data_IF_787992494315
#
_entry.id   IF_787992494315
#
_cell.length_a   1.000
_cell.length_b   1.000
_cell.length_c   1.000
_cell.angle_alpha   90.00
_cell.angle_beta   90.00
_cell.angle_gamma   90.00
#
_symmetry.space_group_name_H-M   'P 1'
#
loop_
_entity.id
_entity.type
_entity.pdbx_description
1 polymer ?
#
# COMPACT_ATOMS: atom_id res chain seq x y z
N UNK A 1 -14.28 -44.59 54.01
CA UNK A 1 -14.94 -44.15 52.49
C UNK A 1 -14.83 -42.91 51.93
N UNK A 2 -15.60 -42.21 52.27
CA UNK A 2 -16.17 -40.91 51.82
C UNK A 2 -14.67 -39.77 51.79
N UNK A 3 -13.69 -39.87 53.12
CA UNK A 3 -13.02 -38.80 53.38
C UNK A 3 -11.62 -39.33 52.14
N UNK A 4 -11.92 -40.17 51.74
CA UNK A 4 -10.42 -40.64 50.75
C UNK A 4 -10.95 -40.43 49.10
N UNK A 5 -12.52 -40.11 48.95
CA UNK A 5 -12.61 -39.80 47.77
C UNK A 5 -12.77 -38.55 47.26
N UNK A 6 -12.79 -37.68 48.30
CA UNK A 6 -12.93 -36.06 48.68
C UNK A 6 -11.61 -35.60 48.65
N UNK A 7 -10.87 -35.98 48.65
CA UNK A 7 -9.09 -35.78 48.93
C UNK A 7 -8.67 -35.87 47.29
N UNK A 8 -9.04 -37.30 46.35
CA UNK A 8 -8.72 -37.74 45.17
C UNK A 8 -9.73 -36.78 44.06
N UNK A 9 -10.81 -35.88 44.39
CA UNK A 9 -11.31 -35.41 43.85
C UNK A 9 -10.85 -33.38 43.76
N UNK A 10 -10.02 -33.44 45.12
CA UNK A 10 -9.56 -32.45 45.17
C UNK A 10 -7.97 -32.12 44.50
N UNK A 11 -7.47 -33.22 44.59
CA UNK A 11 -6.18 -33.37 43.62
C UNK A 11 -6.43 -33.24 42.59
N UNK A 12 -7.34 -33.82 41.85
CA UNK A 12 -7.97 -34.14 40.33
C UNK A 12 -8.15 -32.49 39.67
N UNK A 13 -9.12 -31.63 40.87
CA UNK A 13 -9.41 -30.13 40.36
C UNK A 13 -8.34 -29.56 40.52
N UNK A 14 -6.74 -29.85 41.38
CA UNK A 14 -5.80 -28.98 41.44
C UNK A 14 -4.87 -29.17 40.06
N UNK A 15 -4.44 -30.57 39.79
CA UNK A 15 -3.89 -31.05 38.40
C UNK A 15 -4.58 -29.66 36.86
N UNK A 16 -6.13 -29.84 37.55
CA UNK A 16 -6.53 -29.05 35.97
C UNK A 16 -6.40 -27.85 36.19
N UNK A 17 -6.26 -26.89 37.36
CA UNK A 17 -6.18 -25.27 37.71
C UNK A 17 -4.43 -25.44 37.27
N UNK A 18 -3.71 -25.98 37.25
CA UNK A 18 -2.12 -26.00 36.97
C UNK A 18 -2.29 -26.09 35.12
N UNK A 19 -3.00 -26.72 34.35
CA UNK A 19 -2.76 -26.99 32.83
C UNK A 19 -2.67 -25.85 32.50
N UNK A 20 -3.60 -24.40 32.74
CA UNK A 20 -4.22 -23.16 32.07
C UNK A 20 -3.16 -22.37 32.09
N UNK A 21 -2.18 -21.58 32.00
CA UNK A 21 -1.91 -20.65 31.44
C UNK A 21 0.26 -21.10 30.79
N UNK A 22 0.34 -21.77 30.06
CA UNK A 22 0.51 -21.77 29.38
C UNK A 22 1.11 -20.18 28.16
N UNK A 23 1.58 -19.28 28.65
CA UNK A 23 1.45 -17.89 28.05
C UNK A 23 2.28 -18.79 27.13
N UNK A 24 1.51 -18.36 25.74
CA UNK A 24 2.57 -18.92 24.52
C UNK A 24 3.50 -17.99 24.61
N UNK A 25 5.11 -17.57 24.28
CA UNK A 25 5.86 -16.78 24.24
C UNK A 25 5.64 -16.69 22.68
N UNK A 26 5.42 -15.45 22.41
CA UNK A 26 5.45 -15.42 20.45
C UNK A 26 6.76 -15.93 20.60
N UNK A 27 7.40 -16.74 19.51
CA UNK A 27 8.47 -17.13 19.18
C UNK A 27 9.40 -15.47 19.03
N UNK A 28 9.94 -15.52 19.46
CA UNK A 28 10.92 -14.41 19.20
C UNK A 28 11.37 -14.76 17.31
N UNK A 29 10.75 -13.30 16.94
CA UNK A 29 11.15 -13.70 15.36
C UNK A 29 12.86 -13.28 15.13
N UNK A 30 13.02 -14.44 14.92
CA UNK A 30 14.98 -14.37 14.47
C UNK A 30 15.05 -14.08 13.15
N UNK A 31 15.17 -12.76 12.88
CA UNK A 31 16.04 -11.60 11.68
C UNK A 31 17.40 -12.23 11.51
N UNK A 32 18.09 -12.59 10.24
CA UNK A 32 19.26 -12.51 10.12
C UNK A 32 19.84 -11.75 9.01
N UNK A 33 19.10 -10.75 8.55
CA UNK A 33 19.12 -9.71 7.84
C UNK A 33 19.48 -8.75 8.42
N UNK A 34 20.07 -7.76 8.17
CA UNK A 34 20.31 -6.33 8.78
C UNK A 34 19.30 -5.33 9.34
N UNK A 35 18.34 -5.26 8.61
CA UNK A 35 17.14 -4.44 8.79
C UNK A 35 15.85 -5.14 8.52
N UNK A 36 14.70 -5.15 9.10
CA UNK A 36 13.38 -5.77 9.09
C UNK A 36 12.69 -4.77 9.52
N UNK A 37 11.32 -4.75 8.87
CA UNK A 37 9.72 -3.86 9.10
C UNK A 37 8.38 -4.72 8.38
N UNK A 38 7.81 -4.74 9.29
CA UNK A 38 6.85 -5.21 8.66
C UNK A 38 5.45 -3.98 9.26
N UNK A 39 4.56 -3.83 8.41
CA UNK A 39 3.56 -2.75 8.98
C UNK A 39 2.50 -3.07 8.38
N UNK A 40 1.10 -2.56 8.80
CA UNK A 40 0.11 -2.79 8.15
C UNK A 40 -0.23 -1.18 6.89
N UNK A 41 -0.53 -1.78 5.96
CA UNK A 41 -0.56 -0.92 4.66
C UNK A 41 -1.97 -0.21 4.87
N UNK A 42 -2.79 -0.39 5.93
CA UNK A 42 -4.08 0.43 6.24
C UNK A 42 -3.76 1.67 6.79
N UNK A 43 -3.32 1.05 7.86
CA UNK A 43 -2.97 1.47 9.30
C UNK A 43 -1.40 2.73 8.81
N UNK A 44 -0.40 2.06 8.49
CA UNK A 44 1.14 2.23 8.81
C UNK A 44 1.65 1.91 9.73
N UNK A 45 0.71 1.17 11.08
CA UNK A 45 1.01 0.86 11.80
C UNK A 45 2.27 0.08 11.85
N UNK A 46 3.38 -0.01 12.46
CA UNK A 46 4.62 -0.86 12.79
C UNK A 46 4.18 -1.91 13.85
N UNK A 47 4.39 -3.38 13.37
CA UNK A 47 4.04 -4.63 13.88
C UNK A 47 5.15 -5.42 14.35
N UNK A 48 6.07 -5.14 13.60
CA UNK A 48 7.70 -5.87 14.05
C UNK A 48 8.91 -4.72 13.32
N UNK A 49 9.63 -4.71 14.02
CA UNK A 49 10.97 -3.88 13.36
C UNK A 49 11.95 -4.44 14.04
N UNK A 50 13.14 -4.91 13.24
CA UNK A 50 14.09 -5.20 13.34
C UNK A 50 15.58 -4.05 12.80
N UNK A 51 16.33 -3.13 13.74
CA UNK A 51 17.27 -2.39 13.26
C UNK A 51 16.45 -1.20 12.30
N UNK A 52 15.26 -0.80 12.50
CA UNK A 52 14.09 -0.21 10.99
C UNK A 52 15.32 0.77 10.51
N UNK A 53 15.40 1.86 11.68
CA UNK A 53 15.84 3.01 11.05
C UNK A 53 17.48 3.42 10.70
N UNK A 54 18.02 2.05 10.26
CA UNK A 54 19.56 2.33 9.81
C UNK A 54 19.34 2.26 8.50
N UNK A 55 20.45 3.48 8.20
CA UNK A 55 20.88 3.97 6.70
C UNK A 55 21.81 3.34 5.99
N UNK A 56 21.50 2.44 5.04
CA UNK A 56 21.51 1.40 4.29
C UNK A 56 21.53 1.75 2.65
N UNK A 57 22.43 1.26 1.49
CA UNK A 57 21.92 1.40 0.20
C UNK A 57 20.75 0.20 0.35
N UNK A 58 20.11 0.46 -0.45
CA UNK A 58 18.52 -0.63 -0.68
C UNK A 58 18.54 -0.98 -2.24
N UNK A 59 19.40 -0.55 -2.85
CA UNK A 59 19.54 -1.14 -4.25
C UNK A 59 18.45 -1.04 -4.99
N UNK A 60 17.72 -2.01 -6.36
CA UNK A 60 16.66 -1.89 -6.91
C UNK A 60 15.56 -1.72 -6.03
N UNK A 61 15.45 -1.58 -4.66
CA UNK A 61 14.21 -0.83 -4.15
C UNK A 61 14.46 0.69 -4.42
N UNK A 62 15.05 1.81 -4.80
CA UNK A 62 15.10 2.93 -5.23
C UNK A 62 14.18 2.66 -5.97
N UNK A 63 13.39 1.70 -7.41
CA UNK A 63 12.61 1.72 -8.40
C UNK A 63 11.01 1.98 -7.88
N UNK A 64 10.93 1.42 -6.49
CA UNK A 64 9.42 1.85 -5.80
C UNK A 64 9.25 3.40 -5.57
N UNK A 65 10.29 4.31 -5.62
CA UNK A 65 10.37 5.65 -5.58
C UNK A 65 9.93 6.03 -7.12
N UNK A 66 10.25 5.33 -7.77
CA UNK A 66 10.68 6.01 -9.21
C UNK A 66 8.75 5.61 -10.14
N UNK A 67 8.85 4.17 -9.45
CA UNK A 67 7.35 3.72 -9.77
C UNK A 67 5.80 4.47 -9.28
N UNK A 68 6.10 5.20 -7.93
CA UNK A 68 5.22 5.83 -7.12
C UNK A 68 4.96 7.19 -8.33
N UNK A 69 6.57 7.76 -8.63
CA UNK A 69 6.07 8.85 -9.35
C UNK A 69 5.30 8.53 -10.90
N UNK A 70 5.90 7.58 -11.34
CA UNK A 70 4.93 7.21 -12.51
C UNK A 70 3.50 7.21 -12.45
N UNK A 71 3.12 6.29 -11.14
CA UNK A 71 1.69 6.51 -11.07
C UNK A 71 1.09 7.69 -10.78
N UNK A 72 1.39 8.12 -9.82
CA UNK A 72 1.34 9.74 -9.56
C UNK A 72 1.43 10.73 -10.10
N UNK A 73 2.05 10.43 -11.29
CA UNK A 73 2.09 11.63 -12.42
C UNK A 73 0.82 11.14 -13.32
N UNK A 74 0.62 9.69 -13.63
CA UNK A 74 -0.21 9.33 -14.67
C UNK A 74 -1.42 9.62 -14.05
N UNK A 75 -1.90 9.64 -13.10
CA UNK A 75 -3.77 9.45 -12.10
C UNK A 75 -3.76 11.11 -12.17
N UNK A 76 -2.34 12.18 -11.91
CA UNK A 76 -2.63 13.88 -12.01
C UNK A 76 -2.99 14.52 -13.66
N UNK A 77 -2.66 13.50 -14.47
CA UNK A 77 -3.05 13.39 -16.12
C UNK A 77 -1.58 13.62 -16.64
N UNK A 78 -0.41 14.40 -16.31
CA UNK A 78 0.87 14.63 -16.79
C UNK A 78 1.31 13.82 -17.92
N UNK A 79 1.09 12.80 -17.50
CA UNK A 79 0.94 11.70 -18.99
C UNK A 79 -0.02 11.22 -18.97
N UNK A 80 -0.11 10.44 -19.59
CA UNK A 80 -1.10 8.79 -19.97
C UNK A 80 0.02 7.07 -20.13
N UNK A 81 -0.21 6.10 -19.91
CA UNK A 81 0.37 5.34 -19.75
C UNK A 81 0.11 4.83 -21.58
N UNK A 82 -0.79 5.18 -22.25
CA UNK A 82 -0.41 5.00 -24.22
C UNK A 82 0.46 6.06 -24.64
N UNK A 83 1.25 6.97 -23.82
CA UNK A 83 2.07 7.81 -24.52
C UNK A 83 3.53 7.53 -24.85
N UNK A 84 4.03 7.36 -26.39
CA UNK A 84 5.08 7.30 -26.73
C UNK A 84 6.53 7.65 -26.52
N UNK A 85 7.13 7.09 -25.84
CA UNK A 85 8.22 7.40 -25.36
C UNK A 85 9.50 7.27 -25.92
N UNK A 86 10.19 8.52 -26.52
CA UNK A 86 11.57 8.08 -27.22
C UNK A 86 13.05 7.93 -26.06
N UNK A 87 13.36 6.84 -26.28
CA UNK A 87 14.42 6.13 -25.57
C UNK A 87 15.68 7.28 -26.11
N UNK A 88 16.56 7.46 -24.79
CA UNK A 88 17.71 8.68 -25.30
C UNK A 88 18.65 7.04 -25.30
N UNK A 89 19.92 7.55 -25.75
CA UNK A 89 20.97 7.15 -25.89
C UNK A 89 21.38 6.69 -24.53
N UNK A 90 21.33 7.51 -23.23
CA UNK A 90 21.63 7.19 -21.87
C UNK A 90 20.76 6.37 -21.33
N UNK A 91 19.49 6.41 -21.79
CA UNK A 91 18.44 5.12 -21.35
C UNK A 91 18.88 3.53 -21.67
N UNK A 92 19.35 3.92 -23.38
CA UNK A 92 19.38 2.58 -24.01
C UNK A 92 21.15 2.10 -23.70
N UNK A 93 21.68 3.03 -22.74
CA UNK A 93 23.20 2.37 -22.72
C UNK A 93 23.02 1.89 -20.97
N UNK A 94 22.18 1.93 -20.42
CA UNK A 94 22.28 1.46 -19.02
C UNK A 94 22.33 -0.11 -18.76
N UNK A 95 23.18 -0.36 -17.54
CA UNK A 95 23.68 -1.78 -17.23
C UNK A 95 22.95 -2.19 -15.93
N UNK A 96 22.64 -3.30 -16.05
CA UNK A 96 22.46 -4.49 -15.14
C UNK A 96 20.75 -4.86 -15.35
N UNK A 97 19.86 -4.73 -15.08
CA UNK A 97 18.29 -5.31 -15.12
C UNK A 97 18.19 -4.60 -16.18
N UNK A 98 17.66 -4.92 -17.34
CA UNK A 98 17.22 -4.19 -18.53
C UNK A 98 16.00 -4.37 -19.68
N UNK A 99 15.60 -4.06 -20.07
CA UNK A 99 14.63 -4.64 -21.16
C UNK A 99 15.46 -4.59 -22.60
N UNK A 100 16.25 -4.33 -22.50
CA UNK A 100 16.88 -3.61 -23.63
C UNK A 100 16.00 -2.88 -24.80
N UNK A 101 16.36 -1.51 -24.34
CA UNK A 101 15.76 -0.45 -25.37
C UNK A 101 16.61 -0.39 -26.48
N UNK A 102 15.99 -0.07 -27.10
CA UNK A 102 17.02 0.85 -28.91
C UNK A 102 16.61 2.35 -28.64
N UNK A 103 17.90 2.55 -28.71
CA UNK A 103 18.03 4.45 -28.41
C UNK A 103 17.33 4.67 -29.74
N UNK A 104 16.63 5.42 -29.76
CA UNK A 104 15.81 6.57 -30.87
C UNK A 104 14.70 5.69 -31.29
N UNK A 105 14.31 4.72 -30.73
CA UNK A 105 13.45 4.29 -30.76
C UNK A 105 12.21 4.38 -29.45
N UNK A 106 11.02 4.40 -30.12
CA UNK A 106 9.74 4.88 -29.17
C UNK A 106 8.97 3.71 -28.47
N UNK A 107 8.58 3.62 -27.22
CA UNK A 107 7.81 2.48 -26.73
C UNK A 107 6.83 3.11 -25.83
N UNK A 108 6.01 2.23 -25.41
CA UNK A 108 4.29 2.72 -25.10
C UNK A 108 5.07 2.88 -23.39
N UNK A 109 4.88 3.95 -22.78
CA UNK A 109 4.62 4.23 -21.02
C UNK A 109 4.18 2.92 -20.32
N UNK A 110 3.40 2.22 -20.54
CA UNK A 110 2.76 0.91 -19.65
C UNK A 110 3.84 0.29 -19.61
N UNK A 111 4.43 -0.27 -21.28
CA UNK A 111 5.39 -1.15 -21.08
C UNK A 111 6.61 -0.92 -20.21
N UNK A 112 7.38 0.41 -20.57
CA UNK A 112 8.19 0.80 -20.24
C UNK A 112 8.03 0.88 -18.48
N UNK A 113 6.49 0.75 -17.98
CA UNK A 113 6.79 0.60 -16.44
C UNK A 113 6.35 -1.00 -16.40
N UNK A 114 5.77 -1.16 -16.99
CA UNK A 114 5.73 -3.02 -16.68
C UNK A 114 7.21 -3.46 -16.46
N UNK A 115 8.14 -3.19 -17.49
CA UNK A 115 9.48 -3.77 -17.47
C UNK A 115 10.00 -3.62 -16.42
N UNK A 116 9.76 -1.88 -15.14
CA UNK A 116 10.28 -1.53 -14.58
C UNK A 116 10.02 -2.66 -13.24
N UNK A 117 8.59 -3.01 -13.21
CA UNK A 117 7.81 -3.97 -11.92
C UNK A 117 8.39 -5.31 -12.18
N UNK A 118 8.15 -5.73 -13.52
CA UNK A 118 8.40 -7.01 -13.45
C UNK A 118 9.98 -7.63 -13.47
N UNK A 119 10.95 -7.17 -14.70
CA UNK A 119 12.13 -7.09 -14.56
C UNK A 119 13.14 -6.26 -14.01
N UNK A 120 12.29 -5.22 -13.09
CA UNK A 120 13.26 -4.50 -12.97
C UNK A 120 14.70 -3.15 -13.49
N UNK A 121 13.93 -3.09 -14.56
CA UNK A 121 14.46 -2.45 -16.29
C UNK A 121 15.02 -1.16 -16.07
N UNK A 122 16.79 -1.31 -15.61
CA UNK A 122 16.94 0.18 -15.32
C UNK A 122 17.07 1.28 -16.56
N UNK A 123 17.60 0.86 -17.79
CA UNK A 123 17.05 1.48 -18.75
C UNK A 123 15.88 1.88 -19.39
N UNK A 124 14.64 1.32 -18.86
CA UNK A 124 12.86 1.82 -18.52
C UNK A 124 12.57 2.73 -17.37
N UNK A 125 13.70 2.57 -16.30
CA UNK A 125 14.10 3.71 -14.97
C UNK A 125 14.06 5.04 -15.99
N UNK A 126 15.32 5.15 -16.47
CA UNK A 126 15.70 6.41 -17.13
C UNK A 126 15.41 6.84 -18.37
N UNK A 127 14.28 6.32 -18.80
CA UNK A 127 13.25 6.72 -19.61
C UNK A 127 12.13 7.42 -19.60
N UNK A 128 11.35 6.55 -18.46
CA UNK A 128 10.82 7.68 -17.58
C UNK A 128 11.00 8.24 -17.07
N UNK A 129 12.11 8.60 -16.51
CA UNK A 129 12.65 9.34 -15.59
C UNK A 129 12.65 10.83 -16.27
N UNK A 130 13.48 10.45 -17.54
CA UNK A 130 13.43 11.72 -18.71
C UNK A 130 12.61 12.39 -19.27
N UNK A 131 11.21 11.28 -19.44
CA UNK A 131 10.40 12.20 -19.37
C UNK A 131 9.38 12.42 -18.65
N UNK A 132 9.01 12.09 -17.04
CA UNK A 132 8.53 12.95 -15.66
C UNK A 132 9.10 13.99 -15.61
N UNK A 133 10.82 14.00 -15.57
CA UNK A 133 11.53 14.56 -14.41
C UNK A 133 12.34 16.26 -15.90
N UNK A 134 12.05 15.72 -17.30
CA UNK A 134 12.73 16.54 -18.09
C UNK A 134 14.21 16.01 -18.19
N UNK A 135 14.88 15.86 -17.18
CA UNK A 135 15.87 14.71 -17.16
C UNK A 135 16.05 14.09 -16.14
N UNK A 136 16.98 13.01 -15.93
CA UNK A 136 17.18 12.05 -14.73
C UNK A 136 17.58 12.81 -13.46
N UNK A 137 18.42 13.92 -13.54
CA UNK A 137 18.54 14.82 -12.32
C UNK A 137 17.33 15.85 -11.69
N UNK A 138 16.66 16.10 -12.85
CA UNK A 138 15.00 16.88 -12.82
C UNK A 138 14.10 16.04 -11.96
N UNK A 139 14.27 14.76 -12.21
CA UNK A 139 12.95 13.19 -12.00
C UNK A 139 13.56 13.18 -10.38
N UNK A 140 15.40 12.54 -9.64
CA UNK A 140 16.37 12.62 -8.78
C UNK A 140 15.51 14.01 -7.75
N UNK A 141 15.72 15.11 -8.35
CA UNK A 141 15.03 16.05 -7.23
C UNK A 141 13.41 15.93 -7.00
N UNK A 142 12.64 15.35 -7.70
CA UNK A 142 11.48 15.09 -7.74
C UNK A 142 10.96 13.94 -6.93
N UNK A 143 12.00 12.51 -6.58
CA UNK A 143 12.31 11.74 -5.69
C UNK A 143 12.37 12.10 -4.36
N UNK A 144 13.42 13.24 -3.48
CA UNK A 144 13.92 13.51 -2.83
C UNK A 144 12.84 14.73 -2.30
N UNK A 145 12.25 15.55 -3.05
CA UNK A 145 10.62 16.03 -2.70
C UNK A 145 9.63 14.86 -2.03
N UNK A 146 9.57 14.19 -3.02
CA UNK A 146 8.57 13.40 -2.85
C UNK A 146 8.51 12.10 -1.22
N UNK A 147 10.34 11.99 -0.80
CA UNK A 147 10.50 12.00 0.66
C UNK A 147 10.56 12.41 1.59
N UNK A 148 10.47 13.45 1.22
CA UNK A 148 10.09 15.01 2.27
C UNK A 148 9.04 14.81 2.88
N UNK A 149 8.19 15.12 1.44
CA UNK A 149 6.41 14.73 1.40
C UNK A 149 5.97 13.71 2.70
N UNK A 150 6.70 12.29 2.29
CA UNK A 150 6.37 11.30 2.74
C UNK A 150 6.85 11.08 4.40
N UNK A 151 7.48 12.35 4.81
CA UNK A 151 8.23 12.33 5.94
C UNK A 151 9.62 11.01 6.16
N UNK A 152 10.53 10.70 4.74
CA UNK A 152 11.72 9.83 4.88
C UNK A 152 13.03 10.39 5.33
N UNK A 153 12.75 10.67 6.18
CA UNK A 153 14.12 11.84 6.76
C UNK A 153 15.16 11.09 6.46
N UNK A 154 15.41 10.15 6.81
CA UNK A 154 16.52 8.99 6.37
C UNK A 154 16.49 8.68 5.40
N UNK A 155 16.21 8.97 3.99
CA UNK A 155 16.18 8.92 2.74
C UNK A 155 17.21 9.60 2.05
N UNK A 156 17.61 9.21 1.12
CA UNK A 156 18.68 9.83 -0.26
C UNK A 156 18.92 9.49 -0.90
N UNK A 157 17.77 9.92 -2.73
CA UNK A 157 18.11 9.50 -4.06
C UNK A 157 19.06 10.44 -4.66
N UNK A 158 19.67 9.55 -5.17
CA UNK A 158 20.81 10.40 -6.07
C UNK A 158 20.77 9.84 -7.80
N UNK A 159 19.94 8.73 -7.50
CA UNK A 159 19.29 7.79 -8.94
C UNK A 159 17.95 7.23 -9.07
N UNK A 160 17.76 6.91 -10.17
CA UNK A 160 16.24 6.69 -10.09
C UNK A 160 16.49 4.89 -10.25
N UNK A 161 17.34 4.20 -10.61
CA UNK A 161 17.42 2.82 -10.35
C UNK A 161 17.94 1.94 -9.65
N UNK A 162 18.77 2.80 -8.36
CA UNK A 162 19.11 1.75 -7.16
C UNK A 162 20.57 1.47 -7.38
N UNK A 163 21.61 1.93 -8.78
CA UNK A 163 22.77 1.33 -9.10
C UNK A 163 23.66 2.23 -8.02
N UNK A 164 24.98 1.54 -7.48
CA UNK A 164 25.66 2.02 -6.25
C UNK A 164 25.48 3.73 -6.68
N UNK A 165 25.43 4.49 -6.24
CA UNK A 165 25.99 5.70 -5.63
C UNK A 165 25.98 6.21 -4.85
N UNK A 166 27.74 7.19 -4.19
CA UNK A 166 27.88 7.53 -3.05
C UNK A 166 27.05 8.93 -2.95
N UNK A 167 26.67 8.53 -1.34
CA UNK A 167 25.24 9.24 -0.83
C UNK A 167 23.83 8.51 -0.57
N UNK A 168 23.56 7.84 -1.76
CA UNK A 168 22.33 6.88 -1.80
C UNK A 168 22.05 6.07 -1.06
N UNK A 169 21.22 6.20 0.21
CA UNK A 169 20.84 5.43 1.55
C UNK A 169 19.32 5.75 1.62
N UNK A 170 18.76 4.75 2.39
CA UNK A 170 17.44 4.91 3.03
C UNK A 170 17.23 3.60 4.27
N UNK A 171 15.92 3.62 5.00
CA UNK A 171 16.21 2.92 5.98
C UNK A 171 14.94 1.70 5.48
N UNK A 172 14.55 0.26 6.03
CA UNK A 172 13.71 -0.18 6.33
C UNK A 172 12.00 0.07 6.10
N UNK A 173 11.86 0.85 7.29
CA UNK A 173 11.11 1.78 7.83
C UNK A 173 10.94 3.02 6.67
N UNK A 174 11.69 3.72 6.20
CA UNK A 174 11.02 5.13 4.90
C UNK A 174 11.08 4.02 3.53
N UNK A 175 11.70 2.96 3.51
CA UNK A 175 11.01 2.07 2.30
C UNK A 175 9.65 1.63 2.37
N UNK A 176 9.36 1.23 3.64
CA UNK A 176 7.69 0.88 4.30
C UNK A 176 7.13 1.90 3.33
N UNK A 177 7.17 3.01 3.74
CA UNK A 177 6.46 4.41 3.58
C UNK A 177 6.02 4.55 2.11
N UNK A 178 7.11 4.84 1.45
CA UNK A 178 7.11 4.70 0.16
C UNK A 178 6.39 3.32 -0.59
N UNK A 179 6.49 1.98 -0.31
CA UNK A 179 5.96 1.14 -1.06
C UNK A 179 4.14 1.34 -0.46
N UNK A 180 4.12 1.60 0.62
CA UNK A 180 2.52 1.89 0.93
C UNK A 180 1.70 2.95 0.05
N UNK A 181 2.30 4.05 -0.33
CA UNK A 181 1.97 5.07 -1.55
C UNK A 181 1.72 4.20 -2.51
N UNK A 182 2.69 3.62 -2.81
CA UNK A 182 2.68 2.35 -4.14
C UNK A 182 1.52 1.50 -4.32
N UNK A 183 1.62 0.73 -2.94
CA UNK A 183 0.54 0.05 -2.94
C UNK A 183 -1.21 0.32 -3.15
N UNK A 184 -1.42 1.83 -2.83
CA UNK A 184 -2.50 2.39 -2.95
C UNK A 184 -2.69 2.48 -4.07
N UNK A 185 -1.98 2.42 -5.75
CA UNK A 185 -2.52 2.57 -6.92
C UNK A 185 -3.11 1.43 -7.79
N UNK A 186 -4.56 0.97 -7.78
CA UNK A 186 -4.75 -0.05 -7.91
C UNK A 186 -3.87 -0.87 -9.40
N UNK A 187 -3.81 0.13 -9.90
CA UNK A 187 -3.21 0.13 -11.26
C UNK A 187 -1.63 -1.03 -11.07
N UNK A 188 -0.90 -0.50 -10.20
CA UNK A 188 0.11 -1.35 -9.68
C UNK A 188 -0.21 -2.90 -9.77
N UNK A 189 -0.91 -3.46 -9.30
CA UNK A 189 -1.40 -4.49 -9.25
C UNK A 189 -1.98 -5.62 -10.13
N UNK A 190 -2.04 -4.77 -11.50
CA UNK A 190 -2.51 -5.34 -12.82
C UNK A 190 -1.05 -5.88 -12.96
N UNK A 191 0.35 -5.13 -12.89
CA UNK A 191 1.88 -6.21 -13.15
C UNK A 191 2.13 -6.34 -12.53
N UNK A 192 2.11 -6.20 -10.79
CA UNK A 192 3.40 -6.78 -9.91
C UNK A 192 2.74 -8.65 -9.96
N UNK A 193 1.79 -8.64 -9.90
CA UNK A 193 0.97 -10.17 -10.44
C UNK A 193 1.81 -10.99 -11.44
N UNK A 194 2.29 -10.58 -12.35
CA UNK A 194 2.43 -11.21 -13.38
C UNK A 194 4.04 -11.46 -13.26
N UNK A 195 3.83 -12.85 -13.23
CA UNK A 195 5.77 -13.90 -13.25
C UNK A 195 6.25 -13.79 -14.65
N UNK A 196 5.89 -13.85 -15.89
CA UNK A 196 6.69 -13.65 -17.28
C UNK A 196 5.63 -12.97 -18.45
N UNK A 197 6.28 -11.92 -19.01
CA UNK A 197 5.56 -11.63 -20.35
C UNK A 197 6.94 -11.07 -21.40
N UNK A 198 6.12 -11.12 -22.44
CA UNK A 198 7.20 -10.78 -23.77
C UNK A 198 6.80 -9.36 -24.11
N UNK A 199 7.75 -8.56 -23.97
CA UNK A 199 8.66 -7.09 -24.04
C UNK A 199 8.78 -7.04 -26.01
N UNK A 200 7.80 -6.11 -25.95
CA UNK A 200 8.02 -5.75 -27.74
C UNK A 200 8.52 -5.15 -28.02
N UNK A 201 9.80 -5.11 -28.92
CA UNK A 201 10.06 -3.98 -29.56
C UNK A 201 10.20 -3.75 -30.84
N UNK A 202 10.11 -2.43 -31.20
CA UNK A 202 10.24 -2.06 -32.51
C UNK A 202 10.92 -2.71 -33.57
N UNK A 203 10.27 -3.62 -34.92
CA UNK A 203 11.51 -4.09 -35.49
C UNK A 203 11.22 -5.89 -35.50
N UNK A 204 10.03 -6.21 -34.06
CA UNK A 204 9.52 -7.63 -34.11
C UNK A 204 10.81 -8.33 -33.07
N UNK A 205 12.05 -7.66 -32.53
CA UNK A 205 12.42 -8.31 -30.98
C UNK A 205 11.36 -8.32 -30.12
N UNK A 206 11.77 -9.74 -29.95
CA UNK A 206 11.23 -9.98 -28.23
C UNK A 206 12.06 -10.47 -26.84
N UNK A 207 11.86 -9.34 -26.00
CA UNK A 207 12.77 -10.01 -24.70
C UNK A 207 11.85 -10.36 -23.63
N UNK A 208 11.71 -11.30 -23.17
CA UNK A 208 11.38 -12.27 -22.37
C UNK A 208 11.51 -12.25 -20.76
N UNK A 209 10.10 -11.03 -20.08
CA UNK A 209 10.74 -10.30 -18.64
C UNK A 209 10.11 -11.48 -17.90
N UNK A 210 10.83 -11.47 -16.45
CA UNK A 210 10.51 -12.40 -15.58
C UNK A 210 10.35 -11.74 -14.44
N UNK A 211 9.38 -11.87 -13.45
CA UNK A 211 9.41 -11.15 -12.16
C UNK A 211 10.19 -11.14 -11.32
N UNK A 212 11.17 -10.48 -10.76
CA UNK A 212 12.30 -10.81 -9.72
C UNK A 212 11.80 -11.08 -8.40
N UNK A 213 10.36 -10.66 -8.00
CA UNK A 213 9.58 -11.42 -6.61
C UNK A 213 9.34 -12.62 -7.12
N UNK A 214 10.04 -13.55 -6.53
CA UNK A 214 9.28 -15.36 -6.29
C UNK A 214 8.04 -15.33 -5.58
N UNK A 215 8.16 -14.72 -4.38
CA UNK A 215 7.05 -14.66 -3.35
C UNK A 215 5.45 -14.66 -3.93
N UNK A 216 4.95 -13.51 -5.42
CA UNK A 216 4.15 -13.92 -5.69
C UNK A 216 3.44 -15.19 -6.18
N UNK A 217 4.43 -16.13 -6.63
CA UNK A 217 4.11 -17.85 -6.98
C UNK A 217 4.58 -18.59 -5.54
N UNK A 218 5.28 -17.87 -4.31
CA UNK A 218 5.32 -19.24 -3.60
C UNK A 218 4.72 -18.48 -2.08
N UNK A 219 4.23 -17.79 -1.99
CA UNK A 219 3.52 -16.91 -1.08
C UNK A 219 1.96 -16.90 -1.34
N UNK A 220 1.53 -17.42 -0.31
CA UNK A 220 -0.20 -17.32 -0.46
C UNK A 220 -0.57 -15.71 -0.23
N UNK A 221 -1.34 -15.09 -0.62
CA UNK A 221 -1.85 -13.49 -1.24
C UNK A 221 -0.69 -12.65 -1.55
N UNK A 222 0.33 -12.50 -1.43
CA UNK A 222 1.48 -12.10 -2.39
C UNK A 222 1.54 -11.47 -3.17
N UNK A 223 1.07 -10.43 -3.95
CA UNK A 223 0.73 -9.66 -4.89
C UNK A 223 1.51 -8.96 -5.81
N UNK A 224 2.47 -7.93 -4.94
CA UNK A 224 3.19 -7.09 -5.70
C UNK A 224 4.62 -7.05 -4.75
N UNK A 225 5.60 -6.12 -4.77
CA UNK A 225 6.98 -6.15 -4.69
C UNK A 225 7.86 -5.73 -5.21
N UNK A 226 9.17 -5.75 -4.45
CA UNK A 226 10.87 -5.19 -5.09
C UNK A 226 11.49 -5.51 -4.82
N UNK A 227 12.49 -6.26 -5.17
CA UNK A 227 13.65 -6.90 -4.83
C UNK A 227 14.85 -5.99 -5.68
N UNK A 228 15.79 -6.00 -4.78
CA UNK A 228 17.21 -5.35 -4.55
C UNK A 228 18.06 -5.99 -4.80
N UNK A 229 19.75 -5.84 -5.19
CA UNK A 229 21.01 -6.53 -4.84
C UNK A 229 21.80 -5.81 -5.50
N UNK A 230 22.91 -5.12 -5.12
CA UNK A 230 24.09 -5.01 -4.70
C UNK A 230 25.32 -5.87 -3.62
N UNK A 231 26.58 -5.78 -4.26
CA UNK A 231 27.56 -5.89 -3.18
C UNK A 231 27.02 -5.45 -1.66
N UNK A 232 27.01 -3.93 -1.90
CA UNK A 232 27.02 -3.28 -0.47
C UNK A 232 25.93 -3.60 0.21
N UNK A 233 24.73 -3.43 -0.73
CA UNK A 233 23.45 -3.40 -0.10
C UNK A 233 22.66 -5.23 0.47
N UNK A 234 23.74 -5.85 -0.10
CA UNK A 234 23.41 -7.06 -0.14
C UNK A 234 22.06 -7.72 -0.60
N UNK A 235 21.07 -8.83 -0.39
CA UNK A 235 19.64 -9.22 -0.44
C UNK A 235 18.97 -8.19 0.04
N UNK A 236 17.83 -7.33 -0.58
CA UNK A 236 16.63 -6.53 -0.11
C UNK A 236 15.63 -7.02 -0.92
N UNK A 237 14.31 -6.72 -0.26
CA UNK A 237 12.87 -6.97 -0.85
C UNK A 237 12.29 -6.15 -0.07
N UNK A 238 11.08 -5.08 -0.40
CA UNK A 238 10.22 -4.71 -0.10
C UNK A 238 8.82 -5.49 -0.86
N UNK A 239 8.08 -6.13 0.02
CA UNK A 239 6.75 -7.38 -0.45
C UNK A 239 5.38 -6.93 0.26
N UNK A 240 4.37 -7.06 -0.54
CA UNK A 240 3.04 -6.66 0.32
C UNK A 240 1.78 -8.02 -0.40
N UNK A 241 1.54 -8.27 0.85
CA UNK A 241 0.79 -9.84 0.46
C UNK A 241 -1.00 -9.42 1.51
N UNK A 242 -1.65 -9.64 0.65
CA UNK A 242 -3.38 -9.52 0.98
C UNK A 242 -3.85 -10.30 1.67
N UNK A 243 -4.44 -10.78 2.36
CA UNK A 243 -5.17 -11.69 2.75
C UNK A 243 -7.30 -11.91 3.59
N UNK A 244 -7.68 -11.66 2.77
CA UNK A 244 -9.20 -10.79 3.40
C UNK A 244 -8.64 -9.76 3.15
N UNK A 245 -9.49 -9.02 4.11
CA UNK A 245 -9.40 -7.19 4.28
C UNK A 245 -8.19 -6.74 4.74
N UNK A 246 -7.03 -7.30 5.39
CA UNK A 246 -5.71 -6.77 5.80
C UNK A 246 -4.68 -7.21 4.90
N UNK A 247 -4.08 -5.77 4.18
CA UNK A 247 -2.99 -5.89 3.46
C UNK A 247 -1.88 -5.47 4.54
N UNK A 248 -0.68 -6.26 3.96
CA UNK A 248 0.59 -6.26 4.91
C UNK A 248 1.66 -5.41 3.82
N UNK A 249 2.77 -4.86 4.73
CA UNK A 249 4.10 -4.57 3.89
C UNK A 249 5.18 -5.06 4.93
N UNK A 250 6.24 -5.70 4.04
CA UNK A 250 7.27 -6.21 4.81
C UNK A 250 8.66 -5.73 3.90
N UNK A 251 9.18 -5.54 4.37
CA UNK A 251 10.63 -4.72 3.92
C UNK A 251 12.02 -5.70 4.89
N UNK A 252 12.75 -5.79 4.05
CA UNK A 252 13.90 -6.74 4.43
C UNK A 252 15.46 -6.09 3.59
N UNK A 253 16.44 -5.73 4.28
CA UNK A 253 17.21 -4.85 3.84
C UNK A 253 18.48 -6.18 4.23
N UNK A 254 19.99 -6.16 3.32
CA UNK A 254 21.02 -6.58 4.06
C UNK A 254 20.88 -8.33 4.47
N UNK A 255 19.99 -8.87 3.49
CA UNK A 255 19.81 -10.41 3.62
C UNK A 255 21.51 -10.80 3.15
N UNK A 256 21.74 -12.19 4.03
CA UNK A 256 22.58 -12.87 3.03
C UNK A 256 23.06 -13.62 2.62
N UNK A 257 21.64 -14.09 1.76
CA UNK A 257 21.63 -14.82 0.70
C UNK A 257 20.44 -14.20 0.01
N UNK A 258 19.89 -14.34 -1.38
CA UNK A 258 18.75 -14.40 -1.91
C UNK A 258 17.63 -15.12 -1.24
N UNK A 259 17.72 -16.30 -0.97
CA UNK A 259 17.10 -17.64 -0.16
C UNK A 259 16.16 -16.21 1.30
N UNK A 260 17.32 -16.22 2.17
CA UNK A 260 17.13 -15.21 3.30
C UNK A 260 15.82 -14.29 3.37
N UNK A 261 15.89 -13.23 2.17
CA UNK A 261 15.14 -12.46 2.24
C UNK A 261 13.76 -12.77 2.06
N UNK A 262 13.92 -14.02 0.96
CA UNK A 262 12.13 -14.82 0.88
C UNK A 262 11.75 -14.83 1.69
N UNK A 263 12.46 -15.72 2.70
CA UNK A 263 12.10 -16.48 4.19
C UNK A 263 11.90 -15.61 5.03
N UNK A 264 12.84 -14.75 5.10
CA UNK A 264 11.83 -13.89 6.33
C UNK A 264 10.92 -13.12 6.12
N UNK A 265 10.95 -12.25 4.52
CA UNK A 265 9.64 -11.79 4.44
C UNK A 265 8.33 -12.82 4.82
N UNK A 266 8.41 -13.98 4.38
CA UNK A 266 7.54 -14.96 4.46
C UNK A 266 7.00 -15.36 5.98
N UNK A 267 8.27 -15.01 7.17
CA UNK A 267 7.83 -15.32 8.52
C UNK A 267 7.40 -13.73 8.77
N UNK A 268 7.62 -12.77 8.35
CA UNK A 268 7.33 -11.79 8.66
C UNK A 268 5.45 -11.66 8.49
N UNK A 269 5.24 -12.18 7.39
CA UNK A 269 3.54 -11.74 7.00
C UNK A 269 2.99 -13.03 7.68
N UNK A 270 3.30 -14.18 8.06
CA UNK A 270 3.44 -15.10 8.93
C UNK A 270 2.94 -14.83 9.91
N UNK A 271 3.55 -14.21 10.59
CA UNK A 271 3.60 -13.10 12.11
C UNK A 271 2.50 -12.31 12.22
N UNK A 272 2.20 -11.24 11.40
CA UNK A 272 1.66 -10.46 10.81
C UNK A 272 -0.60 -11.24 10.80
N UNK A 273 -0.13 -11.69 10.03
CA UNK A 273 -1.72 -12.63 9.91
C UNK A 273 -1.70 -13.53 10.61
N UNK A 274 -1.06 -14.17 11.74
CA UNK A 274 -1.78 -15.03 12.82
C UNK A 274 -1.21 -14.17 13.87
N UNK A 275 -1.28 -12.82 13.77
CA UNK A 275 -1.34 -12.29 15.37
C UNK A 275 -2.26 -11.05 15.24
N UNK A 276 -2.54 -10.59 14.27
CA UNK A 276 -3.68 -9.42 13.59
C UNK A 276 -4.84 -9.54 12.49
N UNK A 277 -5.39 -8.63 12.78
CA UNK A 277 -6.66 -8.57 12.09
C UNK A 277 -7.08 -7.21 11.26
N UNK A 278 -7.75 -6.73 10.31
CA UNK A 278 -8.47 -5.62 9.91
C UNK A 278 -9.87 -6.27 9.65
N UNK A 279 -10.62 -5.60 10.21
CA UNK A 279 -12.20 -5.40 9.89
C UNK A 279 -12.40 -3.83 9.18
N UNK A 280 -13.27 -4.36 8.10
CA UNK A 280 -14.04 -3.58 7.71
C UNK A 280 -15.66 -2.96 8.36
N UNK A 281 -15.81 -2.15 8.35
CA UNK A 281 -17.20 -1.89 9.34
C UNK A 281 -18.08 -1.46 8.08
N UNK A 282 -17.88 -0.03 7.33
CA UNK A 282 -18.22 0.12 6.25
C UNK A 282 -17.82 0.43 4.75
N UNK A 283 -18.21 -0.33 4.01
CA UNK A 283 -17.73 -0.13 2.78
C UNK A 283 -17.22 1.05 1.90
N UNK A 284 -16.48 1.21 0.99
CA UNK A 284 -16.50 2.21 0.10
C UNK A 284 -17.70 2.37 -0.95
N UNK A 285 -18.40 3.75 -1.01
CA UNK A 285 -19.93 4.09 -2.02
C UNK A 285 -20.61 3.64 -1.10
N UNK A 286 -20.57 2.55 0.13
CA UNK A 286 -21.80 2.31 0.61
C UNK A 286 -22.78 3.29 1.51
N UNK A 287 -23.65 3.13 1.07
CA UNK A 287 -25.47 4.05 1.72
C UNK A 287 -25.16 4.10 3.44
N UNK A 288 -25.16 5.06 4.25
CA UNK A 288 -25.11 4.41 5.59
C UNK A 288 -25.72 5.40 6.45
N UNK A 289 -26.74 6.60 5.46
CA UNK A 289 -27.24 7.52 6.25
C UNK A 289 -27.81 8.41 4.94
N UNK A 290 -28.71 9.74 5.89
CA UNK A 290 -29.42 10.81 4.94
C UNK A 290 -28.94 12.04 5.44
N UNK A 291 -28.29 12.77 5.00
CA UNK A 291 -28.03 14.45 5.06
C UNK A 291 -29.32 15.33 4.59
N UNK A 292 -30.03 16.03 5.95
CA UNK A 292 -31.21 16.65 5.70
C UNK A 292 -30.64 18.13 4.56
N UNK A 293 -31.15 18.66 3.50
CA UNK A 293 -31.12 19.65 2.41
C UNK A 293 -32.03 20.76 2.58
N UNK A 294 -31.77 22.19 3.37
CA UNK A 294 -32.65 22.86 3.63
C UNK A 294 -32.25 23.82 2.35
N UNK A 295 -33.73 24.40 1.29
CA UNK A 295 -33.64 25.31 0.14
C UNK A 295 -33.22 24.67 -1.01
N UNK A 296 -33.85 22.88 -0.70
CA UNK A 296 -32.65 22.10 -2.45
C UNK A 296 -34.42 21.55 -3.04
N UNK A 297 -34.65 21.05 -3.95
CA UNK A 297 -35.52 20.38 -4.55
C UNK A 297 -36.01 18.83 -3.91
N UNK A 298 -35.01 18.19 -3.08
CA UNK A 298 -35.56 17.56 -2.44
C UNK A 298 -34.55 17.61 -1.28
N UNK A 299 -35.48 16.98 0.06
CA UNK A 299 -35.05 17.64 1.40
C UNK A 299 -33.76 16.84 2.27
N UNK A 300 -33.44 15.93 1.49
CA UNK A 300 -32.43 15.08 1.86
C UNK A 300 -31.83 14.70 0.71
N UNK A 301 -30.15 13.96 1.71
CA UNK A 301 -29.20 13.34 0.07
C UNK A 301 -28.63 12.45 0.56
N UNK A 302 -28.80 11.59 0.18
CA UNK A 302 -28.33 10.08 0.56
C UNK A 302 -26.89 10.03 0.99
N UNK A 303 -26.00 9.86 2.03
CA UNK A 303 -24.79 9.89 2.56
C UNK A 303 -24.05 8.62 2.38
N UNK A 304 -22.80 8.57 1.04
CA UNK A 304 -22.02 7.34 0.74
C UNK A 304 -20.49 7.53 1.44
N UNK A 305 -19.95 6.46 2.28
CA UNK A 305 -19.05 6.18 2.51
C UNK A 305 -17.89 6.77 1.27
N UNK A 306 -16.75 7.67 1.76
CA UNK A 306 -15.78 8.14 1.00
C UNK A 306 -14.85 7.01 0.43
N UNK A 307 -14.48 6.42 1.94
CA UNK A 307 -13.53 4.99 1.52
C UNK A 307 -14.15 3.77 2.70
N UNK A 308 -13.55 2.81 2.68
CA UNK A 308 -13.39 1.74 3.68
C UNK A 308 -13.50 2.34 4.97
N UNK A 309 -14.13 2.31 6.00
CA UNK A 309 -13.91 2.44 7.20
C UNK A 309 -13.12 1.27 8.01
N UNK A 310 -12.09 0.81 8.05
CA UNK A 310 -11.24 -0.13 8.57
C UNK A 310 -10.86 0.00 9.91
N UNK A 311 -11.12 -0.81 10.44
CA UNK A 311 -10.08 -0.91 12.24
C UNK A 311 -9.36 -1.85 12.02
N UNK A 312 -7.83 -1.63 12.51
CA UNK A 312 -6.97 -2.69 12.46
C UNK A 312 -6.18 -3.18 13.99
N UNK A 313 -6.24 -4.32 14.20
CA UNK A 313 -5.51 -4.15 15.10
C UNK A 313 -5.20 -6.21 15.78
N UNK A 314 -5.00 -6.17 17.12
CA UNK A 314 -4.67 -7.30 17.34
C UNK A 314 -5.90 -8.40 17.24
N UNK A 315 -5.50 -9.30 16.42
CA UNK A 315 -6.69 -10.68 16.55
C UNK A 315 -7.65 -10.91 17.37
N UNK A 316 -8.94 -10.58 17.66
CA UNK A 316 -9.69 -10.90 18.43
C UNK A 316 -10.38 -9.83 18.98
N UNK A 317 -9.24 -8.26 19.26
CA UNK A 317 -9.17 -6.88 19.83
C UNK A 317 -10.32 -6.05 19.39
N UNK A 318 -10.00 -6.19 18.03
CA UNK A 318 -10.95 -6.08 17.08
C UNK A 318 -12.38 -5.67 16.71
N UNK A 319 -13.19 -4.50 17.74
CA UNK A 319 -14.32 -4.41 17.88
C UNK A 319 -15.12 -3.10 17.76
N UNK A 320 -16.20 -2.86 18.08
CA UNK A 320 -16.54 -1.52 18.11
C UNK A 320 -17.84 -1.26 17.52
N UNK A 321 -19.08 0.04 17.50
CA UNK A 321 -19.84 -0.05 17.24
C UNK A 321 -19.76 1.33 15.88
N UNK A 322 -20.75 0.83 15.07
CA UNK A 322 -20.60 2.27 13.59
C UNK A 322 -21.76 3.38 14.61
N UNK A 323 -20.93 4.67 14.37
CA UNK A 323 -21.69 5.87 14.64
C UNK A 323 -22.00 6.62 13.28
N UNK A 324 -22.48 7.70 12.83
CA UNK A 324 -22.73 8.13 12.12
C UNK A 324 -23.35 9.61 11.80
N UNK A 325 -22.64 10.13 11.89
CA UNK A 325 -23.33 11.88 11.87
C UNK A 325 -23.11 12.84 10.53
N UNK A 326 -24.63 13.10 10.11
CA UNK A 326 -24.67 13.40 9.06
C UNK A 326 -25.20 15.49 9.33
N UNK A 327 -24.34 15.97 8.62
CA UNK A 327 -24.96 17.23 8.59
C UNK A 327 -25.80 18.20 8.32
N UNK A 328 -26.40 19.12 8.33
CA UNK A 328 -27.37 20.14 8.00
C UNK A 328 -26.98 20.95 7.13
N UNK A 329 -27.27 20.11 5.65
CA UNK A 329 -26.52 21.01 4.56
C UNK A 329 -27.66 22.00 4.01
N UNK A 330 -27.07 22.63 3.11
CA UNK A 330 -27.86 24.29 2.27
C UNK A 330 -27.41 24.12 1.07
N UNK A 331 -28.19 23.58 -0.36
CA UNK A 331 -28.37 23.38 -1.50
C UNK A 331 -27.96 24.81 -1.87
N UNK A 332 -27.14 24.36 -3.84
CA UNK A 332 -27.28 23.15 -3.91
C UNK A 332 -25.97 22.32 -3.18
N UNK A 333 -26.00 20.98 -3.82
CA UNK A 333 -25.24 20.14 -2.75
C UNK A 333 -24.94 19.06 -4.37
N UNK A 334 -23.56 19.15 -4.58
CA UNK A 334 -22.42 18.32 -5.94
C UNK A 334 -22.45 17.03 -4.83
N UNK A 335 -22.88 16.12 -5.87
CA UNK A 335 -22.23 14.63 -5.81
C UNK A 335 -20.68 15.00 -5.82
N UNK A 336 -20.37 13.95 -4.22
CA UNK A 336 -18.75 14.05 -3.69
C UNK A 336 -18.78 15.28 -2.87
N UNK A 337 -19.59 16.29 -2.43
CA UNK A 337 -19.48 16.95 -1.39
C UNK A 337 -19.69 16.53 -0.17
N UNK A 338 -18.38 17.14 1.00
CA UNK A 338 -18.53 16.06 2.31
C UNK A 338 -19.53 16.39 3.08
N UNK A 339 -20.60 15.67 3.57
CA UNK A 339 -21.64 16.24 4.20
C UNK A 339 -22.15 15.25 5.48
N UNK A 340 -21.08 14.81 6.19
CA UNK A 340 -20.88 13.89 7.46
C UNK A 340 -19.51 13.38 7.58
N UNK A 341 -19.68 12.49 8.78
CA UNK A 341 -18.47 11.49 9.11
C UNK A 341 -19.21 10.19 9.60
N UNK A 342 -18.64 8.85 9.32
CA UNK A 342 -18.79 7.38 9.55
C UNK A 342 -17.74 7.48 11.04
N UNK A 343 -17.87 7.03 12.14
CA UNK A 343 -17.06 6.65 13.36
C UNK A 343 -17.01 5.25 13.60
N UNK A 344 -16.09 4.47 13.69
CA UNK A 344 -16.03 3.13 14.62
C UNK A 344 -15.50 3.61 16.29
N UNK A 345 -16.66 3.46 17.21
CA UNK A 345 -16.54 3.75 18.54
C UNK A 345 -16.45 2.57 19.27
N UNK A 346 -15.34 2.02 20.35
CA UNK A 346 -14.72 1.57 21.00
C UNK A 346 -15.00 1.64 22.56
N UNK A 347 -15.03 1.22 23.35
CA UNK A 347 -14.69 1.25 25.29
C UNK A 347 -15.51 3.40 25.24
N UNK A 348 -16.07 3.83 24.32
CA UNK A 348 -16.16 5.09 24.33
C UNK A 348 -15.45 6.04 24.00
N UNK A 349 -14.25 5.20 23.06
CA UNK A 349 -13.29 6.77 22.13
C UNK A 349 -13.76 6.09 20.46
N UNK A 350 -13.73 7.23 19.32
CA UNK A 350 -13.31 7.38 18.58
C UNK A 350 -11.92 6.13 17.65
N UNK A 351 -12.02 5.44 17.40
CA UNK A 351 -10.68 4.33 17.21
C UNK A 351 -10.74 4.46 15.48
N UNK A 352 -11.71 4.86 14.93
CA UNK A 352 -11.49 5.28 13.03
C UNK A 352 -12.47 6.19 12.64
N UNK A 353 -12.30 6.81 11.69
CA UNK A 353 -13.14 7.76 11.29
C UNK A 353 -13.31 7.92 9.77
N UNK A 354 -13.90 8.22 8.84
CA UNK A 354 -14.20 8.49 7.24
C UNK A 354 -14.92 10.04 6.93
N UNK A 355 -14.95 10.13 5.67
CA UNK A 355 -15.79 11.38 5.58
C UNK A 355 -16.94 10.40 4.62
N UNK A 356 -18.11 10.78 5.00
CA UNK A 356 -19.23 10.76 4.05
C UNK A 356 -19.77 11.79 3.19
N UNK A 357 -19.51 11.08 1.96
CA UNK A 357 -20.03 12.00 0.11
C UNK A 357 -21.40 12.17 0.19
N UNK A 358 -21.80 13.35 -0.07
CA UNK A 358 -23.23 12.98 -1.13
C UNK A 358 -23.91 12.47 -2.29
N UNK A 359 -24.46 11.16 -2.66
CA UNK A 359 -24.00 10.93 -3.48
C UNK A 359 -24.97 11.08 -4.88
N UNK A 360 -25.80 12.24 -5.12
CA UNK A 360 -25.66 12.76 -5.60
C UNK A 360 -25.92 14.22 -5.68
N UNK A 361 -26.63 14.96 -7.03
CA UNK A 361 -26.84 16.37 -6.66
C UNK A 361 -27.79 16.51 -5.88
N UNK A 362 -28.04 18.07 -5.39
CA UNK A 362 -29.95 18.27 -5.10
C UNK A 362 -29.59 19.51 -5.38
N UNK A 363 -29.95 20.56 -6.43
CA UNK A 363 -30.28 21.63 -7.25
C UNK A 363 -31.23 22.16 -5.74
N UNK A 364 -30.86 23.75 -6.22
CA UNK A 364 -32.13 24.89 -5.30
C UNK A 364 -33.27 24.74 -5.98
N UNK A 365 -34.24 24.32 -4.26
CA UNK A 365 -35.23 24.97 -5.11
C UNK A 365 -35.73 26.34 -5.62
N UNK A 366 -36.70 26.17 -6.78
CA UNK A 366 -37.35 27.27 -7.09
C UNK A 366 -38.45 27.58 -6.53
N UNK A 367 -39.00 28.78 -6.71
CA UNK A 367 -40.08 29.23 -5.85
C UNK A 367 -41.42 28.49 -6.67
N UNK A 368 -41.25 27.79 -8.05
CA UNK A 368 -43.04 27.14 -7.94
C UNK A 368 -42.40 25.40 -7.29
N UNK A 369 -41.10 25.12 -7.06
CA UNK A 369 -40.81 23.91 -6.54
C UNK A 369 -41.13 23.89 -4.84
N UNK A 370 -41.22 25.24 -4.29
CA UNK A 370 -41.78 25.72 -2.93
C UNK A 370 -43.19 25.14 -2.62
N UNK A 371 -43.70 25.71 -3.61
CA UNK A 371 -45.34 26.27 -3.53
C UNK A 371 -45.79 24.58 -4.06
N UNK A 372 -45.15 23.97 -4.78
CA UNK A 372 -45.74 22.15 -5.06
C UNK A 372 -45.70 21.38 -3.74
N UNK A 373 -44.39 21.73 -2.70
CA UNK A 373 -43.69 20.66 -1.60
C UNK A 373 -44.78 21.48 -0.60
N UNK A 374 -45.26 22.79 -0.53
CA UNK A 374 -46.26 22.75 0.19
C UNK A 374 -47.67 22.68 0.32
N UNK A 375 -48.11 22.09 -1.03
CA UNK A 375 -49.27 21.81 -2.01
C UNK A 375 -49.55 20.15 -1.31
N UNK A 376 -48.30 19.65 -1.52
CA UNK A 376 -48.20 18.15 -0.97
C UNK A 376 -48.28 17.89 -0.10
N UNK A 377 -47.98 18.53 1.12
CA UNK A 377 -48.20 18.42 2.71
C UNK A 377 -49.22 19.10 3.31
N UNK A 378 -50.46 19.56 2.38
CA UNK A 378 -51.75 20.19 2.43
C UNK A 378 -52.54 19.13 2.75
#
# INVERSE_FOLDING_TARGET
>A
MKKRLLLSVACLLAVFAFCGQTKAYAAELEIKSKEAVLVSADSGEVLFEHNADEKRPIASMVKIMTLLLCFENADSGKFSFDDMITVSQRAASMGGSQAFLDAGSAYMAEELVKSIVIASANDSCVAMAEHIGGSVEGFVNLMNKRADELGMQDTVFVNCTGLPAAGQFSTAKDVSKMFRELVGHKKYFEYSGVWMEDFQHPGGRVTGLTNTNKLIRQYNGCDGGKTGYTSEAMHCLAATAKRGDMRLISVVVGGPDSKTRFDENKKLFDYGFANYESKVFVKSGEAVGEAAVTGGKKDGVAAVAEKDLVVFGKKGEVSGEVRISCDKIKAPVRKGDAIGKAYVISDGETIAEINLLAAENVEKATLADIIFKIAENW
#
